data_IF_953247657844
#
_entry.id   IF_953247657844
#
_cell.length_a   1.000
_cell.length_b   1.000
_cell.length_c   1.000
_cell.angle_alpha   90.00
_cell.angle_beta   90.00
_cell.angle_gamma   90.00
#
_symmetry.space_group_name_H-M   'P 1'
#
loop_
_entity.id
_entity.type
_entity.pdbx_description
1 polymer ?
#
# COMPACT_ATOMS: atom_id res chain seq x y z
N UNK A 1 -13.11 13.31 11.99
CA UNK A 1 -11.86 13.72 10.74
C UNK A 1 -10.51 13.18 10.79
N UNK A 2 -10.91 11.68 10.96
CA UNK A 2 -9.40 11.27 10.65
C UNK A 2 -9.47 10.43 9.66
N UNK A 3 -10.54 9.65 8.89
CA UNK A 3 -10.68 8.64 8.29
C UNK A 3 -10.20 8.42 6.75
N UNK A 4 -10.17 10.31 6.13
CA UNK A 4 -9.76 10.05 4.88
C UNK A 4 -8.83 10.30 3.95
N UNK A 5 -7.31 9.47 4.43
CA UNK A 5 -6.25 9.84 4.12
C UNK A 5 -5.48 8.20 3.69
N UNK A 6 -5.96 7.11 4.28
CA UNK A 6 -5.80 5.73 4.24
C UNK A 6 -6.86 4.79 3.38
N UNK A 7 -5.95 4.39 2.21
CA UNK A 7 -6.18 3.45 1.06
C UNK A 7 -6.20 2.04 1.34
N UNK A 8 -7.22 1.51 1.97
CA UNK A 8 -6.79 -0.24 2.27
C UNK A 8 -6.71 -0.95 1.42
N UNK A 9 -5.53 -2.05 1.12
CA UNK A 9 -5.68 -2.97 0.14
C UNK A 9 -5.83 -2.42 -1.39
N UNK A 10 -4.92 -1.40 -1.53
CA UNK A 10 -4.82 -1.01 -2.91
C UNK A 10 -3.35 -0.30 -3.22
N UNK A 11 -3.55 -1.04 -4.75
CA UNK A 11 -2.27 -0.27 -4.80
C UNK A 11 -1.88 1.62 -5.07
N UNK A 12 -1.05 2.43 -5.11
CA UNK A 12 -0.99 3.70 -5.58
C UNK A 12 -1.48 3.83 -7.72
N UNK A 13 -2.34 4.47 -7.55
CA UNK A 13 -2.95 4.82 -8.93
C UNK A 13 -1.62 4.82 -10.22
N UNK A 14 -1.54 4.14 -11.26
CA UNK A 14 -0.40 4.69 -12.06
C UNK A 14 -0.89 5.62 -12.95
N UNK A 15 -1.24 6.79 -12.47
CA UNK A 15 -1.58 8.03 -13.14
C UNK A 15 -0.27 8.87 -13.08
N UNK A 16 0.00 9.63 -14.48
CA UNK A 16 0.74 10.92 -14.50
C UNK A 16 0.09 12.19 -14.10
N UNK A 17 0.11 12.64 -13.08
CA UNK A 17 0.12 14.51 -13.32
C UNK A 17 0.54 15.38 -13.17
N UNK A 18 0.73 16.79 -13.92
CA UNK A 18 2.09 17.28 -13.79
C UNK A 18 0.95 19.09 -14.16
N UNK A 19 1.03 19.78 -12.77
CA UNK A 19 0.89 21.24 -12.98
C UNK A 19 1.50 21.68 -14.05
N UNK A 20 1.37 22.82 -14.83
CA UNK A 20 1.61 23.46 -16.13
C UNK A 20 1.41 25.25 -15.59
N UNK A 21 2.06 26.18 -15.67
CA UNK A 21 2.12 27.23 -15.53
C UNK A 21 0.96 28.12 -16.84
N UNK A 22 0.69 27.28 -18.09
CA UNK A 22 -0.02 27.73 -18.78
C UNK A 22 -0.50 26.45 -19.81
N UNK A 23 -1.37 26.66 -20.80
CA UNK A 23 -2.21 25.57 -21.99
C UNK A 23 -3.19 24.72 -21.52
N UNK A 24 -4.10 25.08 -20.30
CA UNK A 24 -5.58 24.10 -19.66
C UNK A 24 -5.07 23.23 -19.09
N UNK A 25 -6.02 22.58 -19.43
CA UNK A 25 -6.36 21.05 -19.21
C UNK A 25 -6.09 19.84 -20.04
N UNK A 26 -4.74 19.16 -20.54
CA UNK A 26 -4.26 18.26 -21.28
C UNK A 26 -4.86 17.09 -20.47
N UNK A 27 -5.52 16.16 -21.30
CA UNK A 27 -6.05 14.57 -20.84
C UNK A 27 -5.53 13.84 -22.07
N UNK A 28 -4.78 13.24 -21.48
CA UNK A 28 -4.46 11.65 -22.75
C UNK A 28 -5.13 10.63 -21.82
N UNK A 29 -5.52 9.85 -22.65
CA UNK A 29 -5.81 8.26 -22.15
C UNK A 29 -5.17 7.65 -23.18
N UNK A 30 -4.42 6.28 -22.95
CA UNK A 30 -4.02 5.45 -23.29
C UNK A 30 -4.88 3.95 -23.37
N UNK A 31 -5.72 3.92 -22.60
CA UNK A 31 -6.72 3.12 -22.08
C UNK A 31 -8.61 3.50 -22.89
N UNK A 32 -9.16 2.60 -23.05
CA UNK A 32 -10.25 2.89 -22.89
C UNK A 32 -11.09 3.41 -21.34
N UNK A 33 -11.00 4.51 -21.38
CA UNK A 33 -11.87 4.97 -19.85
C UNK A 33 -13.21 4.78 -19.97
N UNK A 34 -13.87 4.40 -19.05
CA UNK A 34 -15.32 4.28 -18.70
C UNK A 34 -15.78 5.55 -17.82
N UNK A 35 -15.16 5.53 -16.70
CA UNK A 35 -15.22 6.46 -15.46
C UNK A 35 -15.01 7.73 -15.21
N UNK A 36 -13.85 7.85 -16.34
CA UNK A 36 -13.41 9.82 -16.29
C UNK A 36 -13.16 10.30 -17.77
N UNK A 37 -14.02 11.14 -17.88
CA UNK A 37 -14.36 11.99 -18.63
C UNK A 37 -13.77 13.57 -18.75
N UNK A 38 -13.27 13.87 -19.88
CA UNK A 38 -12.69 15.28 -20.11
C UNK A 38 -13.19 16.17 -19.16
N UNK A 39 -14.83 16.17 -18.84
CA UNK A 39 -15.38 17.33 -18.41
C UNK A 39 -15.43 16.91 -16.57
N UNK A 40 -15.45 15.58 -16.23
CA UNK A 40 -15.56 15.16 -14.73
C UNK A 40 -14.05 15.40 -14.59
N UNK A 41 -12.85 15.64 -15.45
CA UNK A 41 -11.49 15.83 -15.17
C UNK A 41 -10.78 17.40 -14.63
N UNK A 42 -11.73 18.29 -15.86
CA UNK A 42 -12.00 19.75 -15.67
C UNK A 42 -12.84 20.55 -14.25
N UNK A 43 -13.86 19.62 -14.00
CA UNK A 43 -14.99 19.52 -13.08
C UNK A 43 -13.56 19.70 -11.54
N UNK A 44 -13.49 18.43 -11.72
CA UNK A 44 -12.53 17.89 -10.27
C UNK A 44 -11.28 18.81 -9.87
N UNK A 45 -10.35 19.22 -11.19
CA UNK A 45 -9.48 20.14 -11.57
C UNK A 45 -10.12 21.38 -10.99
N UNK A 46 -10.75 22.57 -11.34
CA UNK A 46 -11.62 23.29 -11.12
C UNK A 46 -11.70 23.88 -9.60
N UNK A 47 -12.20 22.75 -9.06
CA UNK A 47 -12.56 22.73 -7.53
C UNK A 47 -10.95 22.43 -6.99
N UNK A 48 -9.81 21.77 -7.05
CA UNK A 48 -8.68 22.01 -6.75
C UNK A 48 -8.38 23.30 -6.88
N UNK A 49 -8.49 24.07 -8.14
CA UNK A 49 -8.23 25.41 -8.28
C UNK A 49 -6.91 25.57 -9.10
N UNK A 50 -7.27 24.25 -9.88
CA UNK A 50 -5.59 23.97 -10.91
C UNK A 50 -6.37 23.87 -12.25
N UNK A 51 -5.99 25.41 -12.93
CA UNK A 51 -6.47 25.54 -14.41
C UNK A 51 -5.72 25.14 -15.54
N UNK A 52 -4.43 24.15 -15.31
CA UNK A 52 -3.75 24.04 -16.38
C UNK A 52 -2.89 22.78 -15.85
N UNK A 53 -3.22 22.00 -16.31
CA UNK A 53 -2.04 20.61 -16.00
C UNK A 53 -2.16 19.51 -17.10
N UNK A 54 -1.45 18.01 -16.94
CA UNK A 54 -1.27 17.47 -18.07
C UNK A 54 -1.74 15.98 -17.00
N UNK A 55 -2.69 15.63 -17.55
CA UNK A 55 -2.90 14.40 -16.73
C UNK A 55 -2.83 13.19 -17.59
N UNK A 56 -2.23 11.97 -17.08
CA UNK A 56 -1.85 11.11 -18.06
C UNK A 56 -2.73 9.64 -17.93
N UNK A 57 -3.95 8.91 -17.93
CA UNK A 57 -4.31 7.98 -18.04
C UNK A 57 -3.74 6.78 -18.33
N UNK A 58 -3.26 5.55 -17.32
CA UNK A 58 -2.86 4.52 -18.34
C UNK A 58 -3.88 2.75 -17.90
N UNK A 59 -4.85 3.27 -17.12
CA UNK A 59 -5.74 2.32 -16.94
C UNK A 59 -6.99 2.79 -16.83
N UNK A 60 -8.35 2.37 -16.71
CA UNK A 60 -9.32 2.62 -16.56
C UNK A 60 -9.41 3.35 -15.02
N UNK A 61 -9.25 4.66 -14.82
CA UNK A 61 -8.65 5.13 -13.39
C UNK A 61 -10.30 6.00 -13.04
N UNK A 62 -10.39 5.91 -11.79
CA UNK A 62 -11.96 6.21 -11.25
C UNK A 62 -11.42 7.89 -10.69
N UNK A 63 -12.68 8.61 -11.05
CA UNK A 63 -12.49 9.95 -9.85
C UNK A 63 -11.27 10.40 -8.62
N UNK A 64 -12.06 9.48 -7.69
CA UNK A 64 -11.38 8.83 -6.98
C UNK A 64 -9.56 8.71 -6.80
N UNK A 65 -9.17 8.17 -7.73
CA UNK A 65 -8.16 7.54 -7.81
C UNK A 65 -7.22 9.42 -8.60
N UNK A 66 -7.85 10.18 -9.16
CA UNK A 66 -7.16 11.40 -9.70
C UNK A 66 -7.55 12.30 -8.36
N UNK A 67 -8.17 12.66 -7.27
CA UNK A 67 -8.23 13.33 -6.25
C UNK A 67 -7.08 12.55 -5.25
N UNK A 68 -6.93 11.23 -5.13
CA UNK A 68 -5.74 10.71 -4.51
C UNK A 68 -4.27 10.89 -5.11
N UNK A 69 -4.12 11.36 -6.31
CA UNK A 69 -2.57 11.61 -6.67
C UNK A 69 -2.74 13.09 -6.72
N UNK A 70 -3.56 13.70 -6.82
CA UNK A 70 -3.62 15.51 -6.45
C UNK A 70 -3.53 15.80 -5.28
N UNK A 71 -4.20 14.51 -4.33
CA UNK A 71 -3.52 15.18 -2.74
C UNK A 71 -2.46 14.74 -2.53
N UNK A 72 -1.82 13.74 -2.69
CA UNK A 72 -0.37 13.30 -3.11
C UNK A 72 -0.11 12.70 -1.01
N UNK A 73 -1.20 12.94 -0.41
CA UNK A 73 -0.90 12.50 0.95
C UNK A 73 -1.72 11.50 1.67
N UNK A 74 -1.92 10.63 0.70
CA UNK A 74 -2.22 9.22 0.97
C UNK A 74 -1.83 7.68 1.76
N UNK A 75 -2.05 7.44 1.99
CA UNK A 75 -1.11 6.24 2.83
C UNK A 75 -2.14 5.14 2.11
N UNK A 76 -1.17 4.30 1.61
CA UNK A 76 -1.82 2.82 1.33
C UNK A 76 -0.69 1.68 1.41
N UNK A 77 -1.95 1.24 2.66
CA UNK A 77 -1.81 0.01 3.83
C UNK A 77 -2.61 -1.21 3.40
N UNK A 78 -1.71 -2.17 3.29
CA UNK A 78 -2.43 -3.54 3.69
C UNK A 78 -2.99 -3.81 4.49
N UNK A 79 -4.46 -4.77 4.24
CA UNK A 79 -5.41 -4.49 5.65
C UNK A 79 -5.70 -6.30 6.01
N UNK A 80 -5.86 -6.49 6.87
CA UNK A 80 -6.61 -8.14 6.82
C UNK A 80 -7.84 -7.76 8.06
N UNK A 81 -8.92 -8.39 7.62
CA UNK A 81 -10.51 -8.38 8.04
C UNK A 81 -10.58 -9.77 9.28
N UNK A 82 -10.27 -9.14 10.17
CA UNK A 82 -10.22 -10.36 11.20
C UNK A 82 -11.69 -10.09 11.58
N UNK A 83 -12.02 -11.48 11.25
CA UNK A 83 -13.54 -12.37 11.50
C UNK A 83 -13.47 -12.80 13.20
N UNK A 84 -13.92 -12.02 14.08
CA UNK A 84 -13.90 -13.01 15.44
C UNK A 84 -15.00 -13.56 15.45
N UNK A 85 -15.62 -14.76 16.44
CA UNK A 85 -16.21 -15.67 16.94
C UNK A 85 -16.95 -16.29 16.52
N UNK A 86 -15.72 -17.12 15.69
CA UNK A 86 -16.11 -18.02 14.56
C UNK A 86 -16.95 -19.27 15.28
N UNK A 87 -17.00 -19.23 16.40
CA UNK A 87 -17.38 -20.47 17.32
C UNK A 87 -19.29 -20.48 17.65
N UNK A 88 -19.67 -19.08 16.98
CA UNK A 88 -20.49 -18.49 17.15
C UNK A 88 -21.43 -18.58 15.78
N UNK A 89 -20.96 -19.18 14.91
CA UNK A 89 -21.26 -19.31 13.04
C UNK A 89 -21.35 -20.90 12.98
N UNK A 90 -21.87 -21.13 11.88
CA UNK A 90 -21.92 -22.32 11.55
C UNK A 90 -20.91 -22.91 9.92
N UNK A 91 -20.63 -23.76 10.02
CA UNK A 91 -19.51 -24.48 8.85
C UNK A 91 -20.22 -23.42 7.41
N UNK A 92 -21.06 -23.56 7.17
CA UNK A 92 -21.76 -23.18 6.05
C UNK A 92 -21.83 -21.64 5.58
N UNK A 93 -21.83 -20.43 6.75
CA UNK A 93 -21.31 -19.32 6.88
C UNK A 93 -20.12 -19.30 6.74
N UNK A 94 -19.24 -20.24 7.51
CA UNK A 94 -17.66 -19.77 7.67
C UNK A 94 -17.47 -20.32 5.74
N UNK A 95 -17.81 -21.16 4.96
CA UNK A 95 -17.88 -21.12 3.74
C UNK A 95 -17.98 -20.08 2.79
N UNK A 96 -19.11 -19.34 3.01
CA UNK A 96 -19.50 -17.54 2.37
C UNK A 96 -18.63 -16.79 2.68
N UNK A 97 -18.17 -16.56 3.80
CA UNK A 97 -16.87 -15.75 4.74
C UNK A 97 -15.60 -16.04 3.92
N UNK A 98 -15.09 -17.10 3.75
CA UNK A 98 -14.20 -17.75 2.56
C UNK A 98 -13.80 -16.85 1.72
N UNK A 99 -14.82 -17.03 0.94
CA UNK A 99 -15.37 -16.33 -0.35
C UNK A 99 -14.43 -14.45 -0.40
N UNK A 100 -14.42 -13.86 0.64
CA UNK A 100 -13.73 -12.29 0.91
C UNK A 100 -12.45 -12.63 0.81
N UNK A 101 -11.96 -11.11 0.03
CA UNK A 101 -10.62 -11.18 0.09
C UNK A 101 -10.02 -10.67 1.25
N UNK A 102 -8.78 -10.88 2.10
CA UNK A 102 -8.14 -10.14 2.92
C UNK A 102 -8.51 -10.71 4.21
N UNK A 103 -9.31 -12.02 4.24
CA UNK A 103 -10.26 -12.38 5.57
C UNK A 103 -9.36 -12.86 5.90
N UNK A 104 -10.05 -12.91 6.97
CA UNK A 104 -9.38 -13.83 8.71
C UNK A 104 -9.95 -14.71 9.29
N UNK A 105 -10.99 -15.66 9.81
CA UNK A 105 -11.64 -15.99 11.00
C UNK A 105 -10.98 -16.30 12.21
N UNK A 106 -11.48 -15.82 13.38
CA UNK A 106 -10.50 -16.09 14.57
C UNK A 106 -11.86 -16.15 15.75
N UNK A 107 -11.37 -17.42 16.44
CA UNK A 107 -11.83 -17.10 17.86
C UNK A 107 -11.04 -17.05 19.16
N UNK A 108 -11.20 -15.79 19.04
CA UNK A 108 -10.16 -15.44 20.29
C UNK A 108 -10.48 -15.63 21.81
N UNK A 109 -11.33 -16.25 22.00
CA UNK A 109 -11.87 -16.39 23.50
C UNK A 109 -11.40 -18.48 23.41
N UNK A 110 -11.44 -19.21 22.14
CA UNK A 110 -11.02 -20.27 22.21
C UNK A 110 -9.25 -20.51 21.62
N UNK A 111 -9.05 -19.25 21.18
CA UNK A 111 -7.42 -19.69 20.61
C UNK A 111 -7.65 -19.88 19.32
N UNK A 112 -8.35 -20.21 18.53
CA UNK A 112 -8.71 -20.71 17.09
C UNK A 112 -8.41 -19.60 16.28
N UNK A 113 -7.26 -20.22 15.09
CA UNK A 113 -6.67 -19.31 14.25
C UNK A 113 -5.33 -18.94 14.22
N UNK A 114 -5.06 -18.27 15.65
CA UNK A 114 -4.81 -17.24 15.76
C UNK A 114 -3.00 -17.07 15.50
N UNK A 115 -2.63 -18.40 15.02
CA UNK A 115 -1.38 -18.61 14.14
C UNK A 115 -1.79 -18.52 12.77
N UNK A 116 -2.59 -18.91 12.20
CA UNK A 116 -2.76 -18.54 11.03
C UNK A 116 -3.13 -16.75 10.50
N UNK A 117 -3.62 -16.36 11.57
CA UNK A 117 -3.71 -15.21 11.45
C UNK A 117 -2.41 -13.93 11.40
N UNK A 118 -0.84 -14.72 12.57
CA UNK A 118 0.17 -14.46 12.81
C UNK A 118 1.06 -14.54 11.18
N UNK A 119 0.42 -15.56 10.62
CA UNK A 119 1.38 -15.83 9.48
C UNK A 119 1.06 -15.19 8.29
N UNK A 120 -0.99 -14.60 8.31
CA UNK A 120 -1.06 -13.75 7.67
C UNK A 120 -0.27 -12.24 7.49
N UNK A 121 -0.07 -12.16 8.70
CA UNK A 121 0.39 -10.80 9.08
C UNK A 121 2.11 -10.63 8.53
N UNK A 122 2.44 -11.53 8.77
CA UNK A 122 3.56 -11.73 8.57
C UNK A 122 3.77 -11.42 6.46
N UNK A 123 3.05 -12.36 6.24
CA UNK A 123 3.03 -12.24 4.76
C UNK A 123 2.73 -10.70 3.97
N UNK A 124 1.70 -10.46 4.79
CA UNK A 124 1.07 -8.89 4.56
C UNK A 124 2.27 -7.79 4.68
N UNK A 125 2.80 -7.79 5.51
CA UNK A 125 4.03 -6.32 6.30
C UNK A 125 5.32 -6.83 5.30
N UNK A 126 5.54 -7.97 4.50
CA UNK A 126 6.45 -8.36 3.44
C UNK A 126 7.67 -7.85 3.80
N UNK A 127 8.11 -8.65 5.27
CA UNK A 127 9.27 -7.80 5.87
C UNK A 127 10.41 -9.17 5.29
N UNK A 128 11.42 -8.11 5.07
CA UNK A 128 12.90 -8.13 4.50
C UNK A 128 14.43 -9.12 5.99
N UNK A 129 14.18 -10.37 6.22
CA UNK A 129 15.33 -10.09 7.42
C UNK A 129 16.51 -10.36 7.11
N UNK A 130 17.77 -9.66 7.31
CA UNK A 130 18.95 -9.98 7.00
C UNK A 130 19.77 -10.17 7.94
N UNK A 131 20.46 -11.23 7.86
CA UNK A 131 21.54 -11.77 8.77
C UNK A 131 22.87 -10.81 8.91
N UNK A 132 23.46 -10.62 9.61
CA UNK A 132 24.52 -9.92 9.29
C UNK A 132 25.94 -10.73 10.16
N UNK A 133 27.22 -10.74 9.21
CA UNK A 133 28.33 -12.07 9.03
C UNK A 133 29.03 -10.86 8.96
N UNK A 134 29.85 -10.46 9.84
CA UNK A 134 31.80 -10.34 10.75
C UNK A 134 32.20 -10.85 10.23
N UNK A 135 33.10 -10.10 9.15
CA UNK A 135 34.34 -10.66 8.41
C UNK A 135 35.09 -11.77 9.49
N UNK A 136 35.33 -12.74 9.31
CA UNK A 136 35.96 -13.96 10.04
C UNK A 136 35.00 -14.71 11.05
N UNK A 137 33.73 -14.26 11.45
CA UNK A 137 32.63 -15.18 11.57
C UNK A 137 31.86 -15.72 11.09
N UNK A 138 31.05 -16.30 11.31
CA UNK A 138 29.55 -17.40 10.75
C UNK A 138 28.42 -16.17 10.88
N UNK A 139 27.50 -15.67 9.93
CA UNK A 139 26.54 -14.97 9.85
C UNK A 139 25.74 -15.38 11.66
N UNK A 140 24.90 -14.46 12.08
CA UNK A 140 24.62 -14.61 13.17
C UNK A 140 22.68 -14.54 12.54
N UNK A 141 22.12 -15.74 13.20
CA UNK A 141 20.76 -16.31 12.75
C UNK A 141 19.42 -15.74 13.79
N UNK A 142 20.20 -15.37 15.33
CA UNK A 142 19.60 -15.16 16.10
C UNK A 142 18.64 -13.61 16.35
N UNK A 143 19.51 -12.88 15.45
CA UNK A 143 19.27 -11.12 15.83
C UNK A 143 19.47 -10.22 14.33
N UNK A 144 18.13 -11.04 13.52
CA UNK A 144 18.23 -10.22 11.99
C UNK A 144 17.53 -8.83 12.43
N UNK A 145 18.31 -8.05 11.23
CA UNK A 145 17.70 -6.98 11.02
C UNK A 145 16.76 -6.66 9.81
N UNK A 146 15.24 -6.55 10.14
CA UNK A 146 14.50 -6.35 9.81
C UNK A 146 13.61 -5.08 9.36
N UNK A 147 13.73 -5.23 7.61
CA UNK A 147 13.17 -4.40 6.53
C UNK A 147 12.01 -4.82 6.12
N UNK A 148 11.45 -2.91 5.54
CA UNK A 148 10.49 -3.70 4.73
C UNK A 148 10.21 -3.75 3.61
N UNK A 149 9.70 -4.25 2.67
CA UNK A 149 10.07 -4.94 1.12
C UNK A 149 10.15 -3.56 0.45
N UNK A 150 9.53 -2.57 0.55
CA UNK A 150 9.57 -1.24 0.23
C UNK A 150 10.90 -0.25 0.33
N UNK A 151 11.57 -0.56 1.28
CA UNK A 151 12.87 -0.12 1.43
C UNK A 151 14.01 -1.18 2.35
N UNK A 152 14.81 -1.66 0.76
CA UNK A 152 15.87 -2.65 0.94
C UNK A 152 16.87 -2.45 0.49
N UNK A 153 17.27 -1.54 0.47
CA UNK A 153 18.64 -1.09 -0.44
C UNK A 153 19.56 -1.29 0.73
N UNK A 154 20.76 -1.16 0.34
CA UNK A 154 21.92 -1.33 1.28
C UNK A 154 22.11 0.02 2.34
N UNK A 155 21.56 1.33 1.82
CA UNK A 155 21.39 2.53 2.24
C UNK A 155 20.83 2.29 3.44
N UNK A 156 19.52 1.95 2.93
CA UNK A 156 18.23 1.46 3.89
C UNK A 156 18.70 0.57 5.12
N UNK A 157 19.80 -0.39 5.03
CA UNK A 157 20.17 -1.66 6.05
C UNK A 157 21.40 -0.62 6.69
N UNK A 158 22.04 0.34 6.10
CA UNK A 158 23.44 1.07 6.93
C UNK A 158 22.32 2.07 7.78
N UNK A 159 21.31 2.93 7.50
CA UNK A 159 20.48 3.56 8.30
C UNK A 159 19.96 3.02 9.33
N UNK A 160 19.26 2.18 9.15
CA UNK A 160 18.95 0.86 10.21
C UNK A 160 19.83 0.48 11.73
N UNK A 161 21.03 0.16 11.18
CA UNK A 161 21.84 -0.23 12.24
C UNK A 161 22.32 1.04 12.27
N UNK A 162 22.79 2.12 11.86
CA UNK A 162 23.45 3.50 12.70
C UNK A 162 23.52 4.27 11.15
N UNK A 163 23.45 5.68 11.14
CA UNK A 163 23.53 6.68 10.53
C UNK A 163 24.88 6.71 9.53
N UNK A 164 26.29 6.81 10.81
CA UNK A 164 27.27 6.68 9.84
C UNK A 164 27.63 5.81 9.63
N UNK A 165 27.31 4.63 9.71
CA UNK A 165 27.49 3.66 8.78
C UNK A 165 27.80 3.50 7.21
N UNK A 166 27.07 4.55 6.73
CA UNK A 166 26.08 4.88 5.33
C UNK A 166 27.81 5.56 4.84
N UNK A 167 28.35 6.75 5.87
CA UNK A 167 30.11 7.23 5.42
C UNK A 167 30.73 6.34 5.47
N UNK A 168 30.96 5.29 6.21
CA UNK A 168 31.81 5.05 6.14
C UNK A 168 32.16 3.13 5.25
N UNK A 169 31.10 3.30 4.73
CA UNK A 169 30.67 2.20 3.53
C UNK A 169 32.00 2.41 2.50
N UNK A 170 32.29 1.03 1.85
CA UNK A 170 33.76 1.10 0.99
C UNK A 170 33.37 0.31 -0.28
#
# INVERSE_FOLDING_TARGET
KIIFYFRLNKEPPNLTFRRKEKGGINFTSTATNTHLDLDTVKAICSEYRIHNADITLRYDATADDLIDVIEGSRIYTPCIFVVNKIDQITLEELEILDKLPHYCPVSAHLEWNLDGLLDKVWEYLSLTRIYTKPKGMNPDYEDPVILSSKKKTVEDFCDRIHKDMLKQFK
#
